data_IF_894037158311
#
_entry.id   IF_894037158311
#
_cell.length_a   1.000
_cell.length_b   1.000
_cell.length_c   1.000
_cell.angle_alpha   90.00
_cell.angle_beta   90.00
_cell.angle_gamma   90.00
#
_symmetry.space_group_name_H-M   'P 1'
#
loop_
_entity.id
_entity.type
_entity.pdbx_description
1 polymer ?
#
# COMPACT_ATOMS: atom_id res chain seq x y z
N UNK A 1 11.50 -43.24 59.36
CA UNK A 1 10.52 -43.29 59.99
C UNK A 1 10.44 -42.02 61.30
N UNK A 2 10.00 -40.91 60.96
CA UNK A 2 9.92 -39.33 60.88
C UNK A 2 10.34 -38.09 60.12
N UNK A 3 8.77 -37.91 59.15
CA UNK A 3 8.19 -36.97 59.40
C UNK A 3 9.18 -35.62 59.12
N UNK A 4 8.83 -34.86 57.85
CA UNK A 4 7.66 -34.05 57.78
C UNK A 4 7.83 -33.07 58.31
N UNK A 5 8.77 -32.11 57.58
CA UNK A 5 8.42 -30.42 58.76
C UNK A 5 8.36 -29.35 57.56
N UNK A 6 6.99 -29.24 57.25
CA UNK A 6 6.40 -28.13 56.23
C UNK A 6 6.54 -27.11 56.79
N UNK A 7 6.77 -25.57 56.40
CA UNK A 7 6.87 -24.56 56.66
C UNK A 7 7.78 -23.73 56.47
N UNK A 8 7.60 -22.55 55.58
CA UNK A 8 7.86 -20.92 55.73
C UNK A 8 8.93 -20.39 54.56
N UNK A 9 8.50 -20.49 53.33
CA UNK A 9 9.67 -19.65 51.98
C UNK A 9 9.70 -18.54 52.15
N UNK A 10 10.41 -18.11 51.28
CA UNK A 10 10.32 -16.77 50.67
C UNK A 10 10.32 -16.00 49.33
N UNK A 11 9.29 -15.70 49.57
CA UNK A 11 8.67 -14.39 48.32
C UNK A 11 8.69 -14.89 47.15
N UNK A 12 7.33 -15.10 46.50
CA UNK A 12 6.84 -14.99 45.12
C UNK A 12 7.15 -13.15 44.56
N UNK A 13 7.98 -12.99 44.01
CA UNK A 13 8.87 -12.15 43.44
C UNK A 13 8.69 -12.22 41.46
N UNK A 14 7.79 -11.64 40.93
CA UNK A 14 7.71 -11.34 39.35
C UNK A 14 7.40 -12.09 38.59
N UNK A 15 6.78 -12.18 37.79
CA UNK A 15 6.33 -12.59 37.02
C UNK A 15 7.49 -12.29 35.52
N UNK A 16 8.45 -13.57 35.02
CA UNK A 16 8.98 -13.23 33.77
C UNK A 16 7.59 -13.37 32.46
N UNK A 17 7.87 -12.18 31.53
CA UNK A 17 7.17 -11.88 30.03
C UNK A 17 6.23 -13.48 29.78
N UNK A 18 4.94 -13.32 30.43
CA UNK A 18 3.85 -14.23 29.74
C UNK A 18 3.85 -14.02 27.91
N UNK A 19 4.64 -14.90 27.25
CA UNK A 19 4.84 -14.39 25.97
C UNK A 19 3.21 -14.19 24.98
N UNK A 20 2.81 -13.32 25.14
CA UNK A 20 1.80 -13.12 24.33
C UNK A 20 2.08 -13.28 23.04
N UNK A 21 0.84 -14.03 22.52
CA UNK A 21 0.25 -14.29 21.56
C UNK A 21 1.66 -14.00 20.19
N UNK A 22 2.09 -15.01 19.99
CA UNK A 22 2.99 -14.98 18.04
C UNK A 22 2.09 -14.38 17.92
N UNK A 23 2.57 -12.83 17.00
CA UNK A 23 1.81 -11.65 16.40
C UNK A 23 1.90 -12.50 14.49
N UNK A 24 0.44 -12.60 14.46
CA UNK A 24 0.11 -13.64 13.37
C UNK A 24 0.04 -12.42 12.12
N UNK A 25 1.32 -13.24 10.94
CA UNK A 25 1.24 -12.49 9.84
C UNK A 25 0.35 -11.89 9.50
N UNK A 26 0.22 -10.75 8.78
CA UNK A 26 -0.09 -9.89 7.85
C UNK A 26 1.09 -9.03 7.54
N UNK A 27 1.30 -9.10 6.23
CA UNK A 27 2.05 -8.94 5.61
C UNK A 27 1.11 -7.81 4.79
N UNK A 28 1.33 -6.86 5.02
CA UNK A 28 0.90 -5.20 4.76
C UNK A 28 1.92 -5.39 3.25
N UNK A 29 2.38 -6.56 2.46
CA UNK A 29 2.81 -5.72 1.36
C UNK A 29 2.03 -4.44 1.17
N UNK A 30 2.42 -3.18 0.87
CA UNK A 30 1.90 -2.12 0.69
C UNK A 30 1.74 -2.35 -0.89
N UNK A 31 0.35 -2.94 -1.12
CA UNK A 31 -0.10 -2.65 -2.08
C UNK A 31 0.21 -0.71 -3.35
N UNK A 32 0.96 -0.63 -4.01
CA UNK A 32 1.09 0.79 -4.46
C UNK A 32 0.90 0.17 -6.11
N UNK A 33 -0.15 1.66 -6.65
CA UNK A 33 -0.27 1.87 -8.41
C UNK A 33 0.50 2.94 -8.51
N UNK A 34 1.42 2.20 -9.65
CA UNK A 34 2.02 3.88 -10.51
C UNK A 34 1.35 3.67 -12.18
N UNK A 35 1.02 4.63 -12.18
CA UNK A 35 0.88 5.17 -13.57
C UNK A 35 1.10 6.28 -14.71
N UNK A 36 2.27 5.93 -15.76
CA UNK A 36 2.77 7.00 -16.44
C UNK A 36 1.93 6.66 -17.57
N UNK A 37 1.94 7.97 -17.91
CA UNK A 37 0.59 8.80 -19.42
C UNK A 37 1.81 9.89 -19.84
N UNK A 38 1.59 9.53 -21.29
CA UNK A 38 2.61 10.97 -22.00
C UNK A 38 1.93 10.13 -23.48
N UNK A 39 1.47 11.75 -23.75
CA UNK A 39 0.71 12.09 -24.88
C UNK A 39 0.56 14.06 -24.89
N UNK A 40 -0.20 14.42 -25.77
CA UNK A 40 0.00 16.14 -26.05
C UNK A 40 -1.67 15.92 -25.73
N UNK A 41 -1.59 17.09 -24.91
CA UNK A 41 -2.55 17.94 -24.65
C UNK A 41 -3.71 18.36 -25.57
N UNK A 42 -5.07 18.30 -25.37
CA UNK A 42 -6.18 18.55 -25.98
C UNK A 42 -6.37 19.71 -26.01
N UNK A 43 -6.12 20.93 -24.95
CA UNK A 43 -6.22 22.06 -24.61
C UNK A 43 -5.84 21.97 -23.15
N UNK A 44 -5.32 23.48 -23.00
CA UNK A 44 -4.93 23.97 -21.41
C UNK A 44 -5.79 23.35 -20.38
N UNK A 45 -4.90 23.70 -19.66
CA UNK A 45 -5.50 22.33 -18.11
C UNK A 45 -6.77 23.47 -17.57
N UNK A 46 -7.77 22.98 -17.13
CA UNK A 46 -8.31 23.75 -16.27
C UNK A 46 -8.66 23.42 -14.92
N UNK A 47 -7.99 24.50 -14.18
CA UNK A 47 -8.24 24.39 -12.76
C UNK A 47 -9.72 24.87 -12.20
N UNK A 48 -10.00 24.24 -11.22
CA UNK A 48 -11.75 24.49 -10.21
C UNK A 48 -10.86 24.07 -9.06
N UNK A 49 -11.78 24.67 -7.45
CA UNK A 49 -12.04 24.51 -6.25
C UNK A 49 -13.29 23.52 -6.28
N UNK A 50 -13.28 22.68 -5.65
CA UNK A 50 -14.51 21.73 -4.89
C UNK A 50 -15.08 22.73 -3.76
N UNK A 51 -15.88 22.66 -3.52
CA UNK A 51 -17.20 22.97 -2.39
C UNK A 51 -16.26 23.30 -0.98
N UNK A 52 -15.08 22.32 -0.81
CA UNK A 52 -14.58 22.37 0.55
C UNK A 52 -13.17 23.08 0.07
N UNK A 53 -13.36 24.17 -1.29
CA UNK A 53 -11.69 24.25 -1.76
C UNK A 53 -10.68 23.71 -1.58
N UNK A 54 -10.83 22.67 -2.32
CA UNK A 54 -9.50 21.59 -2.70
C UNK A 54 -9.28 21.84 -4.45
N UNK A 55 -8.03 22.69 -4.56
CA UNK A 55 -7.97 22.52 -6.15
C UNK A 55 -7.94 21.53 -6.76
N UNK A 56 -8.73 21.12 -7.97
CA UNK A 56 -8.63 20.42 -8.82
C UNK A 56 -8.03 20.77 -10.50
N UNK A 57 -7.42 20.17 -10.94
CA UNK A 57 -7.12 20.48 -12.54
C UNK A 57 -7.35 18.90 -13.70
N UNK A 58 -8.34 19.51 -14.30
CA UNK A 58 -8.81 18.71 -15.14
C UNK A 58 -7.93 18.87 -16.69
N UNK A 59 -7.92 18.15 -17.63
CA UNK A 59 -6.84 18.09 -18.51
C UNK A 59 -7.47 16.59 -19.54
N UNK A 60 -7.31 17.12 -20.74
CA UNK A 60 -7.66 16.13 -21.88
C UNK A 60 -6.14 15.84 -22.50
N UNK A 61 -6.19 14.44 -22.86
CA UNK A 61 -4.54 14.43 -23.33
C UNK A 61 -5.08 13.46 -24.67
N UNK A 62 -3.93 13.20 -25.62
CA UNK A 62 -4.35 11.76 -26.87
C UNK A 62 -3.00 11.20 -26.47
N UNK A 63 -3.08 9.60 -26.64
CA UNK A 63 -2.00 9.07 -26.08
C UNK A 63 -2.11 7.74 -27.85
N UNK A 64 -1.24 8.25 -28.32
CA UNK A 64 -1.42 6.54 -29.22
C UNK A 64 -0.01 5.91 -29.12
N UNK A 65 -0.49 4.22 -29.67
CA UNK A 65 0.51 3.63 -29.60
C UNK A 65 0.50 3.08 -31.37
N UNK A 66 1.90 3.23 -31.62
CA UNK A 66 2.20 2.31 -32.35
C UNK A 66 3.02 0.90 -32.41
N UNK A 67 2.24 0.25 -33.17
CA UNK A 67 2.08 -0.89 -33.51
C UNK A 67 2.39 -1.64 -34.48
N UNK A 68 3.44 -2.88 -34.85
CA UNK A 68 3.73 -3.65 -36.19
C UNK A 68 2.29 -4.72 -36.34
N UNK A 69 2.33 -4.67 -37.72
CA UNK A 69 1.14 -5.68 -37.90
C UNK A 69 2.09 -6.54 -38.47
N UNK A 70 1.42 -8.16 -38.37
CA UNK A 70 2.21 -8.98 -39.39
C UNK A 70 2.70 -9.07 -40.30
N UNK A 71 2.42 -7.85 -41.11
CA UNK A 71 2.67 -7.81 -42.51
C UNK A 71 4.12 -6.96 -42.47
N UNK A 72 4.68 -6.42 -41.39
CA UNK A 72 5.47 -5.39 -41.09
C UNK A 72 5.07 -3.61 -41.14
N UNK A 73 4.16 -3.53 -41.16
CA UNK A 73 3.55 -1.97 -41.01
C UNK A 73 3.38 -1.24 -40.08
N UNK A 74 3.66 -0.67 -39.70
CA UNK A 74 3.34 0.57 -38.43
C UNK A 74 1.75 0.98 -38.94
N UNK A 75 1.11 0.33 -38.38
CA UNK A 75 -0.12 1.02 -38.33
C UNK A 75 -0.41 2.31 -36.91
N UNK A 76 -0.85 3.27 -37.16
CA UNK A 76 -0.97 4.23 -35.46
C UNK A 76 -2.61 4.14 -35.64
N UNK A 77 -2.97 3.34 -34.50
CA UNK A 77 -4.63 3.45 -33.84
C UNK A 77 -4.60 5.19 -33.78
N UNK A 78 -5.56 5.43 -34.31
CA UNK A 78 -6.35 6.89 -33.87
C UNK A 78 -6.69 7.06 -33.29
#
# INVERSE_FOLDING_TARGET
MGDRGDGGGPGRFGGGPTATAAAKRRWSQTMYHRIIIAGHLGRDPEMRHTPNGTPVTTFTMASGRRWVDQEGQFRRVG
#
